data_IF_379551240859
#
_entry.id   IF_379551240859
#
_cell.length_a   1.000
_cell.length_b   1.000
_cell.length_c   1.000
_cell.angle_alpha   90.00
_cell.angle_beta   90.00
_cell.angle_gamma   90.00
#
_symmetry.space_group_name_H-M   'P 1'
#
loop_
_entity.id
_entity.type
_entity.pdbx_description
1 polymer ?
#
# COMPACT_ATOMS: atom_id res chain seq x y z
N UNK A 1 -29.79 51.74 8.53
CA UNK A 1 -28.33 51.34 8.75
C UNK A 1 -27.97 50.05 8.30
N UNK A 2 -28.02 49.63 7.09
CA UNK A 2 -27.25 47.94 6.54
C UNK A 2 -25.58 48.41 6.74
N UNK A 3 -25.30 47.71 7.24
CA UNK A 3 -23.88 47.02 6.45
C UNK A 3 -23.64 45.94 6.13
N UNK A 4 -23.56 45.67 5.03
CA UNK A 4 -23.17 44.60 3.93
C UNK A 4 -20.94 44.21 4.38
N UNK A 5 -21.46 42.64 4.73
CA UNK A 5 -20.39 41.55 5.16
C UNK A 5 -20.08 41.28 3.49
N UNK A 6 -18.66 41.87 3.54
CA UNK A 6 -18.23 41.00 2.20
C UNK A 6 -17.51 39.57 2.45
N UNK A 7 -18.28 38.79 2.21
CA UNK A 7 -16.98 36.89 2.22
C UNK A 7 -16.56 37.22 1.44
N UNK A 8 -15.12 37.50 2.12
CA UNK A 8 -13.83 36.87 0.82
C UNK A 8 -13.48 35.40 0.47
N UNK A 9 -14.42 34.81 -0.66
CA UNK A 9 -14.01 33.10 -1.03
C UNK A 9 -12.23 33.10 -0.79
N UNK A 10 -12.37 31.91 -0.25
CA UNK A 10 -10.73 31.36 -0.10
C UNK A 10 -10.38 30.88 -1.99
N UNK A 11 -9.10 31.44 -2.51
CA UNK A 11 -9.02 31.25 -3.31
C UNK A 11 -8.33 29.75 -3.67
N UNK A 12 -8.67 29.08 -5.14
CA UNK A 12 -8.66 27.54 -5.40
C UNK A 12 -7.09 27.29 -6.01
N UNK A 13 -6.10 27.33 -5.44
CA UNK A 13 -4.49 27.87 -6.23
C UNK A 13 -4.08 26.19 -6.03
N UNK A 14 -4.32 25.33 -5.39
CA UNK A 14 -3.71 24.43 -5.30
C UNK A 14 -4.20 23.09 -6.27
N UNK A 15 -5.14 22.98 -7.11
CA UNK A 15 -5.73 21.97 -8.05
C UNK A 15 -5.04 22.05 -8.86
N UNK A 16 -4.75 22.92 -10.36
CA UNK A 16 -4.53 23.58 -11.20
C UNK A 16 -2.91 23.35 -11.61
N UNK A 17 -1.95 23.22 -10.79
CA UNK A 17 -0.26 23.06 -10.56
C UNK A 17 -0.05 21.42 -10.86
N UNK A 18 -0.63 20.37 -10.02
CA UNK A 18 -0.56 19.31 -10.53
C UNK A 18 -0.61 18.44 -11.74
N UNK A 19 -1.36 19.17 -12.74
CA UNK A 19 -1.95 18.18 -13.48
C UNK A 19 -0.56 18.66 -14.86
N UNK A 20 -0.33 19.70 -14.62
CA UNK A 20 0.99 19.51 -15.99
C UNK A 20 2.45 18.69 -15.71
N UNK A 21 2.50 18.76 -14.42
CA UNK A 21 3.67 18.57 -14.00
C UNK A 21 3.68 16.95 -13.89
N UNK A 22 2.79 16.24 -14.02
CA UNK A 22 2.16 14.54 -14.21
C UNK A 22 2.10 14.16 -15.27
N UNK A 23 2.53 14.85 -16.75
CA UNK A 23 3.02 13.97 -18.05
C UNK A 23 3.94 13.74 -18.03
N UNK A 24 3.98 12.01 -18.30
CA UNK A 24 4.82 11.54 -18.45
C UNK A 24 5.86 10.86 -17.50
N UNK A 25 4.62 10.95 -16.08
CA UNK A 25 5.40 10.07 -14.92
C UNK A 25 4.50 9.14 -14.51
N UNK A 26 5.24 8.55 -13.67
CA UNK A 26 4.67 6.92 -13.71
C UNK A 26 3.65 6.90 -12.22
N UNK A 27 2.31 6.58 -12.00
CA UNK A 27 1.53 6.86 -11.37
C UNK A 27 1.11 5.38 -10.34
N UNK A 28 1.68 6.19 -8.88
CA UNK A 28 1.87 5.51 -7.38
C UNK A 28 0.50 5.19 -7.45
N UNK A 29 0.08 3.91 -6.66
CA UNK A 29 -1.26 3.67 -6.23
C UNK A 29 -0.80 2.80 -4.89
N UNK A 30 -1.07 2.54 -3.86
CA UNK A 30 -1.10 1.69 -2.79
C UNK A 30 -2.68 1.27 -2.30
N UNK A 31 -2.56 -0.44 -2.65
CA UNK A 31 -3.54 -1.19 -2.63
C UNK A 31 -3.68 -2.05 -1.05
N UNK A 32 -4.87 -2.54 -0.59
CA UNK A 32 -5.05 -3.02 0.53
C UNK A 32 -5.79 -4.79 0.29
N UNK A 33 -5.25 -5.46 0.26
CA UNK A 33 -5.62 -7.25 0.21
C UNK A 33 -5.88 -7.69 1.52
N UNK A 34 -7.23 -8.13 1.93
CA UNK A 34 -7.91 -9.03 3.45
C UNK A 34 -7.21 -10.03 3.17
N UNK A 35 -5.80 -10.36 3.86
CA UNK A 35 -5.38 -11.49 3.88
C UNK A 35 -6.30 -12.73 4.47
N UNK A 36 -6.42 -14.02 3.30
CA UNK A 36 -6.98 -14.85 3.51
C UNK A 36 -6.72 -16.08 4.51
N UNK A 37 -7.77 -16.15 5.48
CA UNK A 37 -7.14 -17.46 6.60
C UNK A 37 -6.81 -18.33 6.05
N UNK A 38 -5.64 -19.35 5.75
CA UNK A 38 -5.84 -20.57 5.29
C UNK A 38 -6.55 -21.84 5.61
N UNK A 39 -7.56 -22.60 4.76
CA UNK A 39 -7.99 -23.33 4.82
C UNK A 39 -7.66 -23.89 5.93
N UNK A 40 -8.44 -24.17 7.02
CA UNK A 40 -8.92 -25.80 7.78
C UNK A 40 -8.85 -24.99 9.45
N UNK A 41 -8.19 -26.04 10.17
CA UNK A 41 -8.41 -25.71 11.66
C UNK A 41 -7.91 -24.42 11.91
N UNK A 42 -6.68 -23.81 11.28
CA UNK A 42 -6.14 -22.49 11.49
C UNK A 42 -6.93 -21.21 11.41
N UNK A 43 -8.12 -21.42 10.23
CA UNK A 43 -8.88 -20.45 9.79
C UNK A 43 -9.79 -20.10 11.04
N UNK A 44 -10.09 -20.65 11.88
CA UNK A 44 -10.67 -20.67 13.32
C UNK A 44 -10.47 -19.33 13.87
N UNK A 45 -8.61 -19.82 14.58
CA UNK A 45 -7.35 -18.87 14.87
C UNK A 45 -7.70 -17.52 14.34
N UNK A 46 -7.47 -17.40 13.13
CA UNK A 46 -7.10 -16.30 12.63
C UNK A 46 -8.37 -15.52 12.45
N UNK A 47 -9.86 -15.88 12.41
CA UNK A 47 -11.23 -15.63 12.40
C UNK A 47 -11.50 -15.08 13.96
N UNK A 48 -10.99 -15.76 14.50
CA UNK A 48 -10.92 -15.07 16.14
C UNK A 48 -10.05 -14.19 16.41
N UNK A 49 -9.06 -14.36 16.14
CA UNK A 49 -8.35 -12.98 15.81
C UNK A 49 -8.57 -11.65 15.23
N UNK A 50 -9.18 -11.58 14.52
CA UNK A 50 -9.83 -10.74 13.16
C UNK A 50 -11.58 -10.12 14.45
N UNK A 51 -12.19 -11.13 14.60
CA UNK A 51 -13.34 -10.73 15.35
C UNK A 51 -13.07 -9.57 16.50
N UNK A 52 -11.95 -10.35 17.51
CA UNK A 52 -11.60 -9.30 18.46
C UNK A 52 -10.52 -8.34 17.95
N UNK A 53 -10.54 -7.72 16.88
CA UNK A 53 -10.02 -6.31 16.59
C UNK A 53 -8.57 -6.56 16.74
N UNK A 54 -7.34 -7.70 16.92
CA UNK A 54 -6.30 -7.81 17.49
C UNK A 54 -5.43 -7.73 16.32
N UNK A 55 -6.04 -8.27 15.22
CA UNK A 55 -5.04 -8.27 13.90
C UNK A 55 -5.70 -7.08 12.94
N UNK A 56 -5.26 -6.12 12.00
CA UNK A 56 -5.84 -5.24 11.40
C UNK A 56 -5.44 -5.84 10.19
N UNK A 57 -5.39 -7.25 9.38
CA UNK A 57 -5.23 -8.32 8.48
C UNK A 57 -4.97 -7.45 7.31
N UNK A 58 -4.69 -6.34 6.81
CA UNK A 58 -4.60 -5.99 5.53
C UNK A 58 -3.13 -6.54 5.43
N UNK A 59 -3.01 -6.56 3.95
CA UNK A 59 -1.99 -6.85 3.71
C UNK A 59 -1.90 -5.81 1.94
N UNK A 60 -0.82 -5.09 2.31
CA UNK A 60 -0.36 -3.87 1.55
C UNK A 60 0.87 -4.04 0.53
N UNK A 61 0.14 -3.69 -0.78
CA UNK A 61 1.18 -3.45 -1.90
C UNK A 61 1.25 -2.49 -2.65
N UNK A 62 2.14 -2.03 -3.49
CA UNK A 62 2.68 -0.67 -4.12
C UNK A 62 2.22 -1.35 -5.43
N UNK A 63 1.56 -0.27 -6.23
CA UNK A 63 0.91 -0.70 -7.23
C UNK A 63 1.91 0.32 -8.35
N UNK A 64 2.45 0.40 -9.47
CA UNK A 64 3.23 1.53 -10.67
C UNK A 64 2.46 0.75 -11.75
N UNK A 65 1.83 2.19 -12.10
CA UNK A 65 1.47 2.24 -13.45
C UNK A 65 2.45 3.36 -14.42
N UNK A 66 2.89 3.30 -15.16
CA UNK A 66 3.76 3.10 -15.94
C UNK A 66 3.17 4.70 -16.91
N UNK A 67 3.81 5.88 -17.23
CA UNK A 67 3.58 6.70 -18.31
C UNK A 67 3.69 6.29 -19.59
N UNK A 68 4.75 5.47 -19.94
CA UNK A 68 4.79 5.15 -21.10
C UNK A 68 3.79 3.82 -21.44
N UNK A 69 3.81 3.67 -23.09
CA UNK A 69 2.82 2.82 -23.92
C UNK A 69 2.37 1.36 -23.48
N UNK A 70 3.50 1.15 -22.15
CA UNK A 70 3.13 -0.04 -21.51
C UNK A 70 1.09 -0.32 -20.76
N UNK A 71 0.56 -1.44 -21.20
CA UNK A 71 -1.17 -1.43 -20.36
C UNK A 71 -0.62 -1.95 -19.43
N UNK A 72 0.39 -2.32 -19.02
CA UNK A 72 0.41 -3.30 -17.57
C UNK A 72 1.21 -2.61 -16.95
N UNK A 73 0.36 -2.36 -15.04
CA UNK A 73 1.08 -1.84 -13.87
C UNK A 73 1.75 -3.11 -13.36
N UNK A 74 2.69 -2.39 -12.14
CA UNK A 74 3.69 -3.70 -11.98
C UNK A 74 2.72 -3.34 -10.05
N UNK A 75 3.16 -4.44 -9.46
CA UNK A 75 2.88 -4.51 -8.11
C UNK A 75 3.83 -5.11 -7.23
N UNK A 76 4.72 -4.73 -6.55
CA UNK A 76 5.42 -5.07 -5.28
C UNK A 76 5.01 -5.00 -4.34
N UNK A 77 5.28 -6.72 -4.26
CA UNK A 77 4.29 -7.09 -2.66
C UNK A 77 5.46 -7.83 -1.40
N UNK A 78 5.50 -6.97 -0.42
CA UNK A 78 6.79 -7.75 0.46
C UNK A 78 5.71 -8.82 1.56
N UNK A 79 5.61 -10.22 1.31
CA UNK A 79 4.71 -11.23 2.27
C UNK A 79 6.01 -12.23 2.68
N UNK A 80 5.38 -13.17 3.71
CA UNK A 80 6.24 -14.52 4.13
C UNK A 80 6.36 -15.55 3.36
N UNK A 81 7.39 -15.57 2.95
CA UNK A 81 7.70 -16.47 1.96
C UNK A 81 6.83 -17.68 1.36
N UNK A 82 6.06 -18.51 1.93
CA UNK A 82 4.92 -19.24 2.36
C UNK A 82 4.22 -18.79 2.87
N UNK A 83 3.02 -18.25 2.62
CA UNK A 83 1.95 -18.04 3.51
C UNK A 83 0.68 -18.73 3.47
N UNK A 84 1.02 -19.59 2.95
CA UNK A 84 -0.53 -20.66 2.83
C UNK A 84 0.23 -21.82 4.00
N UNK A 85 1.54 -21.57 4.19
CA UNK A 85 2.16 -22.95 5.19
C UNK A 85 1.60 -22.52 7.14
N UNK A 86 0.96 -23.60 7.51
CA UNK A 86 0.53 -23.32 8.69
C UNK A 86 1.67 -22.78 9.77
N UNK A 87 3.29 -23.61 9.48
CA UNK A 87 4.24 -23.13 10.82
C UNK A 87 3.94 -21.77 10.07
N UNK A 88 4.36 -21.42 9.30
CA UNK A 88 5.18 -19.66 9.19
C UNK A 88 3.79 -18.89 9.49
N UNK A 89 2.90 -19.23 9.41
CA UNK A 89 1.44 -18.24 10.30
C UNK A 89 1.48 -18.89 11.30
N UNK A 90 1.51 -19.73 12.17
CA UNK A 90 2.22 -20.00 13.72
C UNK A 90 2.94 -18.71 13.92
N UNK A 91 4.47 -19.34 13.24
CA UNK A 91 5.60 -18.53 13.86
C UNK A 91 5.15 -16.89 13.87
N UNK A 92 4.54 -16.28 12.86
CA UNK A 92 4.13 -14.95 12.80
C UNK A 92 3.66 -14.45 13.63
N UNK A 93 2.63 -15.55 14.09
CA UNK A 93 1.24 -15.16 15.41
C UNK A 93 2.64 -15.08 16.72
N UNK A 94 3.46 -16.48 16.97
CA UNK A 94 3.71 -16.11 18.43
C UNK A 94 5.49 -15.36 18.63
N UNK A 95 6.11 -15.71 17.16
CA UNK A 95 7.55 -15.39 17.40
C UNK A 95 7.28 -14.14 16.76
N UNK A 96 6.16 -13.25 15.86
CA UNK A 96 6.46 -12.25 15.07
C UNK A 96 7.42 -12.39 13.95
N UNK A 97 8.11 -13.76 13.70
CA UNK A 97 9.55 -13.43 13.16
C UNK A 97 9.09 -14.85 11.58
N UNK A 98 9.51 -14.60 10.52
CA UNK A 98 9.20 -15.84 9.60
C UNK A 98 10.17 -15.13 8.42
N UNK A 99 10.84 -15.97 7.41
CA UNK A 99 10.84 -15.55 6.47
C UNK A 99 10.32 -14.97 5.29
N UNK A 100 10.97 -14.09 4.83
CA UNK A 100 9.96 -13.03 3.90
C UNK A 100 10.58 -12.97 2.48
N UNK A 101 9.30 -12.56 1.52
CA UNK A 101 10.23 -12.09 0.01
C UNK A 101 9.17 -10.72 -0.10
N UNK A 102 9.95 -10.22 -1.24
CA UNK A 102 9.47 -9.46 -2.32
C UNK A 102 9.23 -9.66 -3.48
N UNK A 103 7.47 -9.84 -3.65
CA UNK A 103 7.17 -10.21 -4.80
C UNK A 103 6.65 -9.00 -6.08
N UNK A 104 7.68 -9.15 -7.78
CA UNK A 104 6.96 -8.37 -8.33
C UNK A 104 6.12 -9.36 -9.42
N UNK A 105 5.01 -8.59 -9.40
CA UNK A 105 3.96 -9.07 -10.66
C UNK A 105 3.36 -8.05 -11.51
N UNK A 106 2.76 -8.30 -12.70
CA UNK A 106 2.04 -7.89 -13.61
C UNK A 106 0.96 -7.40 -13.47
N UNK A 107 -0.05 -6.58 -13.35
CA UNK A 107 -1.39 -6.18 -13.83
C UNK A 107 -2.18 -5.66 -14.77
N UNK A 108 -3.09 -6.30 -15.30
CA UNK A 108 -3.42 -5.78 -16.67
C UNK A 108 -4.65 -4.54 -16.13
N UNK A 109 -4.89 -4.23 -15.01
CA UNK A 109 -5.56 -3.25 -14.97
C UNK A 109 -5.24 -2.92 -12.97
N UNK A 110 -5.26 -1.50 -12.86
CA UNK A 110 -5.25 -1.11 -11.84
C UNK A 110 -6.73 -1.50 -10.35
N UNK A 111 -6.50 -2.19 -9.53
CA UNK A 111 -7.78 -2.49 -8.49
C UNK A 111 -8.96 -1.08 -8.58
N UNK A 112 -10.17 -1.32 -8.12
CA UNK A 112 -10.52 -0.20 -8.36
C UNK A 112 -10.94 -0.06 -6.85
N UNK A 113 -11.43 -1.00 -6.22
CA UNK A 113 -11.46 -1.10 -4.64
C UNK A 113 -10.04 -1.53 -3.35
N UNK A 114 -10.29 -0.97 -2.42
CA UNK A 114 -9.18 -0.89 -1.63
C UNK A 114 -7.93 -0.63 -2.43
N UNK A 115 -8.14 0.44 -3.14
CA UNK A 115 -6.86 0.98 -3.87
C UNK A 115 -6.86 2.30 -3.84
N UNK A 116 -5.83 3.26 -3.42
CA UNK A 116 -5.87 4.72 -3.39
C UNK A 116 -4.19 5.21 -4.13
N UNK A 117 -4.96 5.98 -5.15
CA UNK A 117 -3.82 7.29 -5.66
C UNK A 117 -2.82 7.39 -4.48
N UNK A 118 -1.67 7.28 -4.58
CA UNK A 118 -1.03 8.65 -3.67
C UNK A 118 -0.23 9.53 -4.55
N UNK A 119 0.36 9.36 -6.00
CA UNK A 119 1.01 10.86 -6.23
C UNK A 119 1.77 10.41 -7.79
N UNK A 120 2.91 10.63 -8.12
CA UNK A 120 3.28 10.55 -9.49
C UNK A 120 4.84 10.48 -8.98
N UNK A 121 5.73 9.51 -9.55
CA UNK A 121 7.36 9.00 -9.34
C UNK A 121 7.91 10.33 -10.17
N UNK A 122 8.90 10.91 -9.28
CA UNK A 122 9.76 11.98 -9.62
C UNK A 122 10.90 11.35 -11.23
N UNK A 123 11.26 10.01 -10.87
CA UNK A 123 12.42 8.95 -11.75
C UNK A 123 11.29 7.75 -12.29
N UNK A 124 12.17 6.96 -13.10
CA UNK A 124 11.33 6.23 -13.27
C UNK A 124 10.74 5.00 -12.24
N UNK A 125 10.22 4.66 -12.22
CA UNK A 125 9.01 4.08 -10.82
C UNK A 125 9.84 3.14 -10.82
N UNK A 126 9.63 1.91 -11.83
CA UNK A 126 9.62 0.99 -11.70
C UNK A 126 10.98 0.07 -11.67
N UNK A 127 12.24 0.68 -12.31
CA UNK A 127 13.72 0.71 -11.59
C UNK A 127 13.77 0.87 -10.59
N UNK A 128 13.65 1.87 -10.15
CA UNK A 128 13.92 2.67 -8.79
C UNK A 128 13.19 1.06 -7.71
N UNK A 129 12.14 1.08 -7.74
CA UNK A 129 11.29 -0.31 -7.12
C UNK A 129 12.12 -1.31 -7.24
N UNK A 130 12.59 -1.83 -8.30
CA UNK A 130 13.31 -2.75 -8.40
C UNK A 130 14.50 -2.97 -7.25
N UNK A 131 15.61 -1.85 -7.92
CA UNK A 131 16.38 -1.59 -7.07
C UNK A 131 16.05 -1.43 -5.49
N UNK A 132 15.23 -1.19 -5.19
CA UNK A 132 14.76 -1.08 -3.56
C UNK A 132 14.17 -1.83 -2.90
N UNK A 133 13.58 -3.12 -3.86
CA UNK A 133 13.48 -4.28 -3.50
C UNK A 133 14.54 -5.59 -2.89
N UNK A 134 15.19 -5.07 -4.15
CA UNK A 134 17.01 -6.06 -3.96
C UNK A 134 17.28 -5.41 -2.73
N UNK A 135 17.32 -4.66 -2.43
CA UNK A 135 18.32 -4.01 -0.78
C UNK A 135 17.38 -4.30 -0.29
N UNK A 136 15.95 -4.85 -0.18
CA UNK A 136 15.35 -4.66 1.11
C UNK A 136 15.40 -6.36 2.17
N UNK A 137 16.02 -5.97 3.29
CA UNK A 137 15.91 -7.20 4.41
C UNK A 137 15.05 -8.00 3.83
N UNK A 138 15.12 -9.68 3.69
CA UNK A 138 13.85 -10.46 3.80
C UNK A 138 13.38 -11.21 5.05
N UNK A 139 14.11 -10.77 5.98
CA UNK A 139 13.92 -11.30 7.34
C UNK A 139 12.22 -10.61 8.16
N UNK A 140 11.34 -10.96 7.57
CA UNK A 140 10.33 -10.48 7.87
C UNK A 140 9.75 -10.42 9.64
N UNK A 141 9.76 -9.35 10.13
CA UNK A 141 8.76 -9.27 11.76
C UNK A 141 7.75 -8.31 11.42
N UNK A 142 6.65 -8.96 12.18
CA UNK A 142 5.35 -8.86 12.18
C UNK A 142 5.60 -7.49 13.23
N UNK A 143 4.60 -5.62 12.60
CA UNK A 143 5.00 -4.53 13.48
C UNK A 143 6.09 -4.07 13.09
N UNK A 144 7.27 -4.48 12.86
CA UNK A 144 8.82 -3.91 13.02
C UNK A 144 9.51 -3.79 11.38
N UNK A 145 9.12 -4.78 10.64
CA UNK A 145 9.74 -5.36 9.01
C UNK A 145 8.63 -5.68 8.52
N UNK A 146 7.88 -5.00 7.54
CA UNK A 146 6.61 -5.80 7.69
C UNK A 146 5.99 -5.06 6.11
N UNK A 147 4.66 -5.44 5.65
CA UNK A 147 4.32 -5.38 4.31
C UNK A 147 3.86 -3.68 4.48
N UNK A 148 4.15 -2.89 5.36
CA UNK A 148 3.13 -1.45 6.26
C UNK A 148 4.74 -1.01 5.90
N UNK A 149 5.77 -1.11 6.52
CA UNK A 149 6.98 -0.74 6.51
C UNK A 149 7.55 -0.79 5.32
N UNK A 150 7.55 -1.40 4.53
CA UNK A 150 7.58 -2.15 2.82
C UNK A 150 6.89 -1.25 1.88
N UNK A 151 6.00 -0.74 2.20
CA UNK A 151 5.18 -0.14 1.41
C UNK A 151 5.36 1.44 1.54
N UNK A 152 5.51 2.08 2.70
CA UNK A 152 6.29 3.65 3.29
C UNK A 152 6.99 3.72 2.98
N UNK A 153 7.84 2.65 2.91
CA UNK A 153 9.60 3.06 2.49
C UNK A 153 9.60 3.40 0.86
N UNK A 154 8.98 2.21 0.61
CA UNK A 154 8.89 2.29 -1.24
C UNK A 154 8.08 3.75 -1.56
N UNK A 155 7.03 3.59 -0.93
CA UNK A 155 6.27 5.18 -1.89
C UNK A 155 6.80 6.05 -1.04
N UNK A 156 7.74 6.36 0.18
CA UNK A 156 8.45 7.60 0.41
C UNK A 156 9.83 8.06 -0.96
N UNK A 157 10.41 6.91 -1.06
CA UNK A 157 11.44 7.09 -2.03
C UNK A 157 11.10 7.36 -3.91
N UNK A 158 9.54 6.45 -3.94
CA UNK A 158 9.06 7.03 -5.29
C UNK A 158 8.46 8.46 -5.52
N UNK A 159 7.23 8.76 -4.29
CA UNK A 159 6.82 10.50 -4.69
C UNK A 159 7.74 11.43 -3.72
N UNK A 160 8.45 11.20 -2.39
CA UNK A 160 8.93 11.52 -1.22
C UNK A 160 7.73 11.88 -0.36
N UNK A 161 6.84 11.13 -0.55
CA UNK A 161 5.36 11.47 0.30
C UNK A 161 5.68 10.71 1.52
N UNK A 162 5.38 11.17 3.35
CA UNK A 162 6.31 10.53 4.71
C UNK A 162 4.33 9.96 4.98
N UNK A 163 4.49 9.12 5.73
CA UNK A 163 3.07 8.85 6.40
C UNK A 163 1.95 8.14 5.41
N UNK A 164 2.46 7.74 4.51
CA UNK A 164 1.02 7.84 3.35
C UNK A 164 0.31 6.75 3.55
N UNK A 165 1.00 5.76 4.77
CA UNK A 165 -0.56 4.57 5.64
C UNK A 165 -1.09 5.25 6.51
N UNK A 166 -0.95 6.30 7.27
CA UNK A 166 -1.38 6.69 8.43
C UNK A 166 -2.66 7.93 7.50
N UNK A 167 -2.30 8.78 6.64
CA UNK A 167 -3.06 9.38 6.00
C UNK A 167 -4.33 8.23 5.49
N UNK A 168 -4.16 6.91 4.56
CA UNK A 168 -4.68 6.16 4.20
C UNK A 168 -5.67 5.47 5.47
N UNK A 169 -5.13 5.95 6.52
CA UNK A 169 -5.60 4.91 7.80
C UNK A 169 -7.20 4.93 7.64
N UNK A 170 -7.56 6.68 8.14
CA UNK A 170 -9.07 6.71 8.25
C UNK A 170 -10.20 5.99 6.85
N UNK A 171 -9.35 5.59 5.53
CA UNK A 171 -10.20 5.40 4.76
C UNK A 171 -10.53 3.40 5.33
N UNK A 172 -9.66 2.83 5.57
CA UNK A 172 -9.55 1.51 5.95
C UNK A 172 -10.78 1.01 7.13
N UNK A 173 -10.84 2.00 7.55
CA UNK A 173 -12.10 1.60 8.43
C UNK A 173 -13.63 1.93 7.79
N UNK A 174 -13.44 2.42 7.16
CA UNK A 174 -15.24 2.62 6.11
C UNK A 174 -15.03 1.06 5.85
N UNK A 175 -16.18 0.16 6.48
CA UNK A 175 -16.79 -0.82 5.64
C UNK A 175 -16.89 -0.30 4.83
N UNK A 176 -17.04 -1.88 3.63
CA UNK A 176 -17.47 -1.81 2.05
C UNK A 176 -18.87 -1.93 2.57
N UNK A 177 -20.29 -0.93 1.70
CA UNK A 177 -21.28 -0.92 1.87
C UNK A 177 -21.65 -1.95 0.57
#
# INVERSE_FOLDING_TARGET
MAFAALFSSPKPSRLLTTCENAKGRDAIYVAAVPLRAPRGPAQMLVSTAYSMGAWNLQHLMVIIKPSSPHPQAFVFDFQPQDPEDFYVMLSALFSGQVAGVVLKRSLKRIPKIRCWFVGFSNVDGVELANNFSEGWSTQLIVGKHDCRHYTNGLVERLTGERSVLERLSPHWLKKPE
#
